data_IF_160096686598
#
_entry.id   IF_160096686598
#
_cell.length_a   1.000
_cell.length_b   1.000
_cell.length_c   1.000
_cell.angle_alpha   90.00
_cell.angle_beta   90.00
_cell.angle_gamma   90.00
#
_symmetry.space_group_name_H-M   'P 1'
#
loop_
_entity.id
_entity.type
_entity.pdbx_description
1 polymer ?
#
# COMPACT_ATOMS: atom_id res chain seq x y z
N UNK A 1 12.71 1.84 1.77
CA UNK A 1 10.96 2.62 2.28
C UNK A 1 11.28 2.48 3.91
N UNK A 2 11.23 3.45 5.09
CA UNK A 2 10.97 3.27 6.48
C UNK A 2 9.45 3.39 6.48
N UNK A 3 9.14 2.96 7.92
CA UNK A 3 7.70 3.12 7.87
C UNK A 3 6.80 4.15 8.42
N UNK A 4 8.38 5.86 8.68
CA UNK A 4 7.83 6.83 8.49
C UNK A 4 6.90 7.54 7.14
N UNK A 5 7.72 6.63 5.75
CA UNK A 5 7.35 7.22 4.68
C UNK A 5 6.03 6.50 4.46
N UNK A 6 6.04 5.03 4.80
CA UNK A 6 4.13 4.42 4.71
C UNK A 6 3.31 5.39 5.33
N UNK A 7 4.10 5.93 6.45
CA UNK A 7 2.42 6.64 7.26
C UNK A 7 2.46 7.90 6.68
N UNK A 8 3.22 8.76 6.10
CA UNK A 8 3.40 9.80 5.42
C UNK A 8 2.20 9.69 4.16
N UNK A 9 2.06 8.35 3.28
CA UNK A 9 1.36 7.92 2.09
C UNK A 9 0.24 7.80 2.36
N UNK A 10 0.03 6.69 3.34
CA UNK A 10 -1.41 7.21 4.50
C UNK A 10 -1.91 7.77 4.91
N UNK A 11 -1.29 9.10 5.26
CA UNK A 11 -2.06 10.54 5.93
C UNK A 11 -2.74 11.00 4.65
N UNK A 12 -1.61 10.91 3.51
CA UNK A 12 -2.77 11.14 1.92
C UNK A 12 -3.89 10.67 1.87
N UNK A 13 -4.17 9.80 2.07
CA UNK A 13 -5.83 9.25 2.07
C UNK A 13 -6.62 9.56 2.99
N UNK A 14 -7.80 10.99 2.12
CA UNK A 14 -8.52 11.24 3.58
C UNK A 14 -9.24 10.34 4.65
N UNK A 15 -9.73 9.55 3.90
CA UNK A 15 -10.46 8.40 5.34
C UNK A 15 -9.27 7.84 6.17
N UNK A 16 -7.71 7.86 5.64
CA UNK A 16 -7.14 7.31 6.87
C UNK A 16 -6.13 8.85 7.48
N UNK A 17 -6.09 9.66 7.00
CA UNK A 17 -4.88 10.73 7.39
C UNK A 17 -5.22 10.76 8.71
N UNK A 18 -5.79 10.76 9.82
CA UNK A 18 -5.94 10.66 11.11
C UNK A 18 -5.34 9.26 12.22
N UNK A 19 -5.54 8.22 11.34
CA UNK A 19 -4.83 6.63 11.21
C UNK A 19 -3.33 6.64 12.31
N UNK A 20 -3.80 6.27 13.62
CA UNK A 20 -2.43 6.05 14.66
C UNK A 20 -2.45 4.72 14.59
N UNK A 21 -3.05 3.92 14.67
CA UNK A 21 -2.82 2.79 15.01
C UNK A 21 -1.73 2.00 14.26
N UNK A 22 -1.43 0.58 14.88
CA UNK A 22 -0.28 -0.21 14.15
C UNK A 22 -0.24 -0.53 12.35
N UNK A 23 0.90 0.26 12.06
CA UNK A 23 1.27 0.00 10.51
C UNK A 23 2.06 -1.76 10.61
N UNK A 24 1.61 -2.87 10.67
CA UNK A 24 1.83 -3.63 10.11
C UNK A 24 3.13 -4.10 8.82
N UNK A 25 3.94 -4.50 8.14
CA UNK A 25 4.95 -4.69 7.01
C UNK A 25 4.50 -6.29 7.20
N UNK A 26 3.74 -6.37 5.86
CA UNK A 26 3.04 -7.59 5.49
C UNK A 26 3.90 -8.22 4.35
N UNK A 27 3.58 -9.53 3.77
CA UNK A 27 4.95 -9.79 2.85
C UNK A 27 4.31 -9.35 1.60
N UNK A 28 5.51 -8.87 0.57
CA UNK A 28 5.05 -8.51 -0.90
C UNK A 28 6.38 -8.32 -1.30
N UNK A 29 6.63 -9.31 -2.76
CA UNK A 29 7.71 -9.42 -3.36
C UNK A 29 7.95 -8.19 -4.38
N UNK A 30 6.97 -7.30 -4.91
CA UNK A 30 7.11 -6.50 -5.91
C UNK A 30 6.40 -5.00 -5.12
N UNK A 31 5.40 -5.27 -4.36
CA UNK A 31 4.72 -4.18 -3.69
C UNK A 31 5.37 -3.80 -2.33
N UNK A 32 5.50 -2.81 -1.71
CA UNK A 32 5.28 -2.92 0.07
C UNK A 32 4.10 -2.32 0.25
N UNK A 33 3.59 -4.14 1.04
CA UNK A 33 2.76 -3.61 1.52
C UNK A 33 2.28 -4.05 3.12
N UNK A 34 1.76 -2.82 3.72
CA UNK A 34 1.48 -2.70 5.10
C UNK A 34 -0.01 -2.81 5.57
N UNK A 35 -0.23 -2.89 6.78
CA UNK A 35 -1.55 -3.57 6.80
C UNK A 35 -2.09 -2.47 8.28
N UNK A 36 -2.97 -1.30 7.90
CA UNK A 36 -3.46 -0.02 8.99
C UNK A 36 -5.10 -0.76 9.32
N UNK A 37 -5.28 -1.02 10.61
CA UNK A 37 -6.48 -1.96 11.00
C UNK A 37 -6.87 -2.74 9.88
N UNK A 38 -8.27 -2.70 9.23
CA UNK A 38 -8.88 -3.28 8.60
C UNK A 38 -8.68 -2.95 6.70
N UNK A 39 -7.69 -1.92 6.51
CA UNK A 39 -7.32 -1.29 5.29
C UNK A 39 -5.68 -1.96 5.08
N UNK A 40 -5.65 -2.49 3.65
CA UNK A 40 -3.98 -3.15 3.55
C UNK A 40 -3.80 -1.55 2.50
N UNK A 41 -2.46 -0.83 3.04
CA UNK A 41 -1.63 0.35 2.02
C UNK A 41 -0.97 -0.91 0.83
N UNK A 42 -1.06 -0.51 -0.01
CA UNK A 42 0.18 -1.07 -1.42
C UNK A 42 0.72 -0.18 -2.11
N UNK A 43 2.24 -0.10 -1.50
CA UNK A 43 2.88 0.89 -2.37
C UNK A 43 3.63 0.22 -2.88
N UNK A 44 3.88 1.11 -4.75
CA UNK A 44 4.59 0.04 -5.24
C UNK A 44 5.93 0.28 -4.97
N UNK A 45 7.06 -0.96 -5.27
CA UNK A 45 7.96 -1.47 -5.77
C UNK A 45 9.15 -0.11 -6.25
N UNK A 46 10.06 0.48 -5.82
CA UNK A 46 10.77 1.27 -6.42
C UNK A 46 11.86 0.40 -7.60
N UNK A 47 11.64 0.95 -9.14
CA UNK A 47 12.00 0.38 -9.78
C UNK A 47 11.44 -0.58 -10.51
N UNK A 48 10.10 -0.82 -10.47
CA UNK A 48 9.05 -1.69 -10.94
C UNK A 48 8.25 -1.10 -12.18
N UNK A 49 8.57 0.52 -12.18
CA UNK A 49 7.68 1.03 -13.04
C UNK A 49 7.78 0.57 -14.34
N UNK A 50 9.15 -0.15 -14.82
CA UNK A 50 9.75 -0.83 -16.16
C UNK A 50 8.34 -1.80 -16.50
N UNK A 51 8.48 -2.59 -15.99
CA UNK A 51 8.13 -4.02 -16.18
C UNK A 51 6.66 -4.34 -15.57
N UNK A 52 5.87 -3.23 -14.52
CA UNK A 52 4.72 -3.66 -13.88
C UNK A 52 3.65 -2.79 -14.29
N UNK A 53 3.30 -2.50 -15.05
CA UNK A 53 2.24 -1.50 -15.49
C UNK A 53 0.61 -1.07 -13.85
N UNK A 54 1.09 0.09 -13.87
CA UNK A 54 0.13 0.56 -12.60
C UNK A 54 -1.37 0.79 -12.56
N UNK A 55 -1.88 0.63 -13.55
CA UNK A 55 -2.97 0.47 -14.08
C UNK A 55 -3.57 -0.99 -13.90
N UNK A 56 -2.64 -2.06 -14.02
CA UNK A 56 -3.14 -3.21 -14.20
C UNK A 56 -3.09 -3.82 -12.17
N UNK A 57 -2.00 -3.34 -12.28
CA UNK A 57 -1.76 -3.40 -10.54
C UNK A 57 -3.31 -2.50 -9.64
N UNK A 58 -3.76 -1.59 -9.68
CA UNK A 58 -4.86 -0.84 -9.63
C UNK A 58 -6.35 -1.91 -9.87
N UNK A 59 -6.17 -2.57 -10.67
CA UNK A 59 -7.49 -3.94 -10.95
C UNK A 59 -7.08 -4.87 -9.77
N UNK A 60 -6.10 -5.25 -9.75
CA UNK A 60 -5.50 -6.51 -9.24
C UNK A 60 -5.58 -6.30 -7.55
N UNK A 61 -5.78 -4.72 -7.44
CA UNK A 61 -5.68 -4.50 -5.77
C UNK A 61 -7.53 -4.43 -5.82
N UNK A 62 -8.20 -3.71 -6.73
CA UNK A 62 -9.29 -3.55 -6.08
C UNK A 62 -10.36 -5.54 -6.55
N UNK A 63 -9.47 -6.08 -7.44
CA UNK A 63 -10.21 -7.66 -7.20
C UNK A 63 -9.76 -8.38 -5.58
N UNK A 64 -8.49 -8.20 -5.28
CA UNK A 64 -7.75 -8.45 -4.14
C UNK A 64 -8.95 -7.87 -2.98
N UNK A 65 -9.13 -6.95 -3.03
CA UNK A 65 -10.17 -6.22 -2.01
C UNK A 65 -11.81 -6.96 -1.76
N UNK A 66 -12.54 -7.46 -2.79
CA UNK A 66 -13.38 -8.20 -3.16
C UNK A 66 -13.49 -10.29 -2.37
N UNK A 67 -11.90 -10.64 -2.34
CA UNK A 67 -12.17 -11.72 -2.10
C UNK A 67 -11.76 -11.98 -0.73
#
# INVERSE_FOLDING_TARGET
MTMDEARTKLAAIPMLAGYNGTLERLGGLTNLVFRAGDFCLRIPGKGTEEYINRANEAVAAREAAKA
#
